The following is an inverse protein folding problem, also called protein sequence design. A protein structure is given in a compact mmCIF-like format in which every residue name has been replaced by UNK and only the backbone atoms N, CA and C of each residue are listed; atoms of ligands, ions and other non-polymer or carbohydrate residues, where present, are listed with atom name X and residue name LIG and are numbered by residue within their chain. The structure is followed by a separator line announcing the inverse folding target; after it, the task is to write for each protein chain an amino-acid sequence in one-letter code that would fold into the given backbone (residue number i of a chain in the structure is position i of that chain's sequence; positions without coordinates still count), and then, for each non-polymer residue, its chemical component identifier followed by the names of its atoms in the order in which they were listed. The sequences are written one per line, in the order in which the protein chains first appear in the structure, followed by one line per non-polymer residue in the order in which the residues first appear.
data_IF_557927559309
#
_entry.id   IF_557927559309
#
_cell.length_a   1.000
_cell.length_b   1.000
_cell.length_c   1.000
_cell.angle_alpha   90.00
_cell.angle_beta   90.00
_cell.angle_gamma   90.00
#
_symmetry.space_group_name_H-M   'P 1'
#
loop_
_entity.id
_entity.type
_entity.pdbx_description
1 polymer ?
#
# COMPACT_ATOMS: atom_id res chain seq x y z
N UNK A 1 11.70 -2.59 4.33
CA UNK A 1 10.75 -2.00 5.13
C UNK A 1 10.14 -3.59 5.46
N UNK A 2 9.23 -3.46 6.71
CA UNK A 2 8.94 -4.61 7.28
C UNK A 2 7.18 -3.93 7.03
N UNK A 3 6.61 -5.35 6.43
CA UNK A 3 4.58 -5.22 6.47
C UNK A 3 3.92 -6.48 7.58
N UNK A 4 3.35 -6.08 7.92
CA UNK A 4 2.35 -6.66 8.51
C UNK A 4 1.22 -7.55 7.59
N UNK A 5 1.15 -9.08 8.46
CA UNK A 5 0.52 -9.94 7.57
C UNK A 5 -0.30 -11.00 8.27
N UNK A 6 -1.70 -10.94 8.51
CA UNK A 6 -2.53 -11.59 9.59
C UNK A 6 -3.68 -12.00 8.04
N UNK A 7 -4.95 -12.82 8.63
CA UNK A 7 -5.87 -13.85 7.87
C UNK A 7 -6.49 -12.32 7.38
N UNK A 8 -6.57 -11.04 7.51
CA UNK A 8 -7.60 -9.87 6.67
C UNK A 8 -7.03 -9.89 5.23
N UNK A 9 -5.45 -9.64 5.06
CA UNK A 9 -4.51 -9.33 3.95
C UNK A 9 -4.96 -10.97 3.11
N UNK A 10 -4.72 -11.96 3.30
CA UNK A 10 -5.05 -12.79 2.53
C UNK A 10 -6.78 -13.04 2.31
N UNK A 11 -7.68 -12.56 3.05
CA UNK A 11 -9.02 -12.29 2.40
C UNK A 11 -9.00 -11.05 1.64
N UNK A 12 -8.46 -10.21 1.59
CA UNK A 12 -8.17 -9.04 0.67
C UNK A 12 -7.86 -9.65 -0.42
N UNK A 13 -6.87 -10.18 -0.72
CA UNK A 13 -6.06 -10.92 -1.82
C UNK A 13 -6.98 -11.46 -2.41
N UNK A 14 -7.99 -12.47 -2.00
CA UNK A 14 -9.08 -13.48 -2.13
C UNK A 14 -9.87 -12.54 -2.75
N UNK A 15 -10.50 -11.84 -2.28
CA UNK A 15 -12.02 -10.54 -2.67
C UNK A 15 -11.50 -9.82 -3.75
N UNK A 16 -10.25 -9.52 -4.16
CA UNK A 16 -9.47 -8.14 -5.25
C UNK A 16 -9.39 -9.46 -6.42
N UNK A 17 -8.69 -10.66 -6.10
CA UNK A 17 -8.49 -11.77 -7.09
C UNK A 17 -10.17 -12.14 -7.89
N UNK A 18 -11.51 -12.20 -6.59
CA UNK A 18 -12.61 -12.82 -7.39
C UNK A 18 -13.95 -11.64 -7.96
N UNK A 19 -14.12 -11.92 -9.58
CA UNK A 19 -14.64 -10.96 -10.40
C UNK A 19 -15.95 -10.49 -9.21
N UNK A 20 -16.55 -9.19 -9.63
CA UNK A 20 -17.87 -9.21 -8.96
C UNK A 20 -17.34 -8.12 -7.64
N UNK A 21 -16.65 -8.92 -6.47
CA UNK A 21 -15.94 -8.13 -5.28
C UNK A 21 -15.10 -7.71 -4.89
N UNK A 22 -14.49 -7.66 -6.08
CA UNK A 22 -13.35 -6.52 -6.42
C UNK A 22 -12.92 -4.97 -5.91
N UNK A 23 -14.14 -4.61 -6.74
CA UNK A 23 -14.46 -2.88 -6.73
C UNK A 23 -15.12 -2.90 -5.34
N UNK A 24 -15.61 -3.21 -4.56
CA UNK A 24 -16.50 -3.07 -3.32
C UNK A 24 -15.40 -3.42 -2.08
N UNK A 25 -14.57 -4.15 -2.37
CA UNK A 25 -13.58 -4.43 -1.19
C UNK A 25 -12.38 -3.38 -1.88
N UNK A 26 -11.57 -3.31 -3.17
CA UNK A 26 -10.83 -1.93 -3.01
C UNK A 26 -11.85 -0.81 -2.58
N UNK A 27 -12.81 -0.11 -3.10
CA UNK A 27 -12.64 1.22 -2.53
C UNK A 27 -12.39 0.99 -1.12
N UNK A 28 -13.05 0.33 -0.11
CA UNK A 28 -12.42 -0.13 1.15
C UNK A 28 -11.46 -0.34 1.52
N UNK A 29 -10.37 -0.58 0.86
CA UNK A 29 -9.37 -1.21 1.05
C UNK A 29 -8.56 0.64 0.69
N UNK A 30 -9.29 0.97 -0.36
CA UNK A 30 -8.42 2.62 -0.48
C UNK A 30 -8.60 3.28 0.82
N UNK A 31 -10.13 3.28 1.44
CA UNK A 31 -10.65 4.19 2.52
C UNK A 31 -9.61 3.62 3.53
N UNK A 32 -9.46 2.66 3.88
CA UNK A 32 -8.67 1.80 5.36
C UNK A 32 -7.20 2.84 5.06
N UNK A 33 -6.10 2.20 3.87
CA UNK A 33 -4.70 3.30 3.76
C UNK A 33 -4.47 4.48 3.72
N UNK A 34 -5.88 5.33 3.03
CA UNK A 34 -6.06 7.09 3.38
C UNK A 34 -6.05 7.11 4.89
N UNK A 35 -6.94 6.44 5.68
CA UNK A 35 -7.03 6.76 7.03
C UNK A 35 -5.91 6.55 7.88
N UNK A 36 -5.42 5.30 7.42
CA UNK A 36 -4.18 4.94 7.88
C UNK A 36 -2.66 6.28 8.04
N UNK A 37 -2.96 6.59 6.70
CA UNK A 37 -1.83 7.31 6.26
C UNK A 37 -2.00 9.08 6.73
N UNK A 38 -3.27 9.21 6.45
CA UNK A 38 -3.66 10.63 7.11
C UNK A 38 -3.34 10.58 8.72
N UNK A 39 -3.86 9.62 9.33
CA UNK A 39 -3.40 9.49 10.81
C UNK A 39 -1.83 10.50 10.87
N UNK A 40 -0.60 9.19 10.23
CA UNK A 40 0.71 9.94 10.16
C UNK A 40 0.93 11.12 9.55
N UNK A 41 0.11 11.92 8.55
CA UNK A 41 0.24 13.12 7.93
C UNK A 41 0.39 14.11 9.11
N UNK A 42 0.96 15.52 8.78
CA UNK A 42 0.78 16.54 9.33
C UNK A 42 -0.51 16.93 9.40
N UNK A 43 -1.02 17.35 10.73
CA UNK A 43 -2.59 17.76 10.86
C UNK A 43 -3.18 18.75 10.37
N UNK A 44 -1.88 19.58 9.80
CA UNK A 44 -2.19 21.18 9.30
C UNK A 44 -2.76 20.89 7.55
N UNK A 45 -2.11 19.88 7.11
CA UNK A 45 -2.88 19.47 5.63
C UNK A 45 -3.74 18.10 5.91
N UNK A 46 -4.02 17.23 6.65
CA UNK A 46 -4.52 16.19 6.31
C UNK A 46 -5.54 16.21 5.61
N UNK A 47 -6.58 17.19 5.78
CA UNK A 47 -7.87 17.17 4.82
C UNK A 47 -7.45 17.27 3.30
N UNK A 48 -6.38 18.26 3.02
CA UNK A 48 -5.94 18.69 1.99
C UNK A 48 -5.26 17.59 1.01
N UNK A 49 -5.13 16.45 1.72
CA UNK A 49 -3.86 15.09 1.63
C UNK A 49 -5.13 13.95 1.16
N UNK A 50 -6.40 14.16 1.43
CA UNK A 50 -6.79 13.00 0.93
C UNK A 50 -7.30 12.57 -0.21
N UNK A 51 -8.14 13.44 -0.89
CA UNK A 51 -8.45 13.00 -2.22
C UNK A 51 -7.18 12.38 -3.62
N UNK A 52 -5.96 13.50 -2.90
CA UNK A 52 -4.59 12.62 -3.42
C UNK A 52 -4.26 11.39 -3.09
N UNK A 53 -4.53 10.64 -1.95
CA UNK A 53 -4.14 9.39 -1.28
C UNK A 53 -5.38 7.99 -1.20
N UNK A 54 -6.51 8.99 -1.83
CA UNK A 54 -7.33 7.75 -2.32
C UNK A 54 -7.32 7.92 -4.18
N UNK A 55 -7.13 8.90 -4.56
CA UNK A 55 -6.67 8.68 -5.83
C UNK A 55 -5.37 7.87 -6.62
N UNK A 56 -4.27 8.09 -5.67
CA UNK A 56 -3.09 7.88 -5.74
C UNK A 56 -3.36 6.04 -5.26
N UNK A 57 -3.96 5.26 -4.00
CA UNK A 57 -4.09 4.07 -3.61
C UNK A 57 -5.31 3.07 -4.26
N UNK A 58 -6.06 3.95 -4.99
CA UNK A 58 -6.61 3.22 -6.10
C UNK A 58 -5.66 2.82 -7.18
N UNK A 59 -5.25 3.68 -7.83
CA UNK A 59 -3.94 3.18 -8.87
C UNK A 59 -3.23 2.33 -8.50
N UNK A 60 -2.74 2.42 -7.24
CA UNK A 60 -2.11 1.07 -6.83
C UNK A 60 -2.21 -0.12 -6.27
N UNK A 61 -3.66 0.09 -6.13
CA UNK A 61 -4.34 -1.51 -6.45
C UNK A 61 -4.11 -2.17 -7.70
N UNK A 62 -4.21 -1.52 -9.13
CA UNK A 62 -4.29 -2.38 -10.14
C UNK A 62 -2.66 -2.77 -10.11
N UNK A 63 -1.45 -1.97 -9.90
CA UNK A 63 -0.15 -2.84 -9.73
C UNK A 63 0.07 -3.83 -8.87
N UNK A 64 -0.72 -4.07 -7.68
CA UNK A 64 -1.20 -4.83 -6.94
C UNK A 64 -1.77 -6.32 -7.45
N UNK A 65 -2.71 -5.64 -8.22
CA UNK A 65 -3.38 -7.02 -9.57
C UNK A 65 -2.33 -7.69 -10.14
N UNK A 66 -1.76 -6.76 -10.95
CA UNK A 66 -0.95 -7.16 -11.84
C UNK A 66 0.57 -7.64 -11.50
N UNK A 67 0.87 -7.56 -10.59
CA UNK A 67 2.32 -8.44 -9.31
C UNK A 67 1.84 -9.29 -9.35
N UNK A 68 0.24 -10.02 -8.78
CA UNK A 68 -0.24 -11.04 -8.31
C UNK A 68 -0.19 -12.01 -9.75
N UNK A 69 -0.86 -11.32 -11.04
CA UNK A 69 -0.86 -12.04 -11.95
C UNK A 69 0.50 -12.48 -12.57
N UNK A 70 1.34 -11.62 -12.59
CA UNK A 70 2.81 -11.69 -13.09
C UNK A 70 3.45 -12.59 -12.01
N UNK A 71 2.92 -13.32 -11.10
CA UNK A 71 3.08 -15.08 -10.50
C UNK A 71 4.24 -14.29 -9.00
N UNK A 72 4.09 -12.99 -8.47
CA UNK A 72 4.68 -12.29 -7.55
C UNK A 72 3.62 -12.97 -6.00
N UNK A 73 4.25 -13.45 -4.83
CA UNK A 73 3.46 -13.94 -3.25
C UNK A 73 2.97 -12.40 -3.50
N UNK A 74 1.94 -12.98 -2.34
CA UNK A 74 0.68 -11.54 -1.86
C UNK A 74 1.87 -10.88 -1.11
N UNK A 75 2.95 -11.46 -0.53
CA UNK A 75 4.05 -10.43 0.66
C UNK A 75 4.79 -9.19 -0.61
N UNK A 76 5.13 -9.75 -1.89
CA UNK A 76 6.07 -9.08 -2.28
C UNK A 76 5.41 -8.04 -3.44
N UNK A 77 3.65 -8.22 -3.72
CA UNK A 77 2.97 -7.68 -4.60
C UNK A 77 2.55 -6.55 -3.24
N UNK A 78 2.24 -6.83 -2.31
CA UNK A 78 1.99 -5.56 -1.28
C UNK A 78 3.21 -4.65 -1.36
N UNK A 79 4.21 -5.22 -0.92
CA UNK A 79 5.77 -4.74 -0.59
C UNK A 79 6.02 -3.74 -2.11
N UNK A 80 5.68 -4.32 -3.48
CA UNK A 80 5.79 -3.67 -4.30
C UNK A 80 4.67 -2.37 -4.37
N UNK A 81 4.14 -2.00 -3.61
CA UNK A 81 2.80 -1.20 -3.64
C UNK A 81 2.98 -0.43 -2.36
N UNK A 82 3.44 -0.57 -1.88
CA UNK A 82 4.24 -0.02 -0.57
C UNK A 82 5.53 0.99 -0.94
N UNK A 83 6.12 0.54 -1.85
CA UNK A 83 7.40 0.90 -2.15
C UNK A 83 6.69 2.25 -3.32
N UNK A 84 6.13 2.53 -4.18
CA UNK A 84 5.45 3.30 -4.23
C UNK A 84 4.72 4.27 -4.08
N UNK A 85 3.63 4.06 -2.87
CA UNK A 85 3.45 5.04 -1.66
C UNK A 85 4.49 5.79 -1.30
N UNK A 86 5.55 4.91 -0.52
CA UNK A 86 7.26 5.91 -0.13
C UNK A 86 7.59 6.41 -0.92
N UNK A 87 7.84 6.05 -2.56
CA UNK A 87 8.32 6.92 -3.65
C UNK A 87 7.53 8.37 -3.91
N UNK A 88 5.57 8.12 -4.06
CA UNK A 88 5.30 9.32 -3.72
C UNK A 88 5.42 10.38 -2.86
N UNK A 89 5.39 9.53 -1.26
CA UNK A 89 5.72 10.24 0.00
C UNK A 89 6.79 11.54 -0.12
N UNK A 90 8.34 10.50 -0.70
CA UNK A 90 9.18 11.05 -0.94
C UNK A 90 9.46 12.42 -2.22
N UNK A 91 8.70 12.32 -3.17
CA UNK A 91 8.66 13.03 -3.71
C UNK A 91 7.73 14.48 -3.89
N UNK A 92 7.20 14.43 -2.80
CA UNK A 92 6.31 15.69 -1.96
C UNK A 92 6.95 16.35 -0.70
N UNK A 93 7.72 15.25 -0.32
CA UNK A 93 8.74 15.74 0.56
C UNK A 93 7.48 15.47 2.39
N UNK A 94 6.69 14.50 2.17
CA UNK A 94 5.71 13.95 3.39
C UNK A 94 6.49 13.15 3.86
N UNK A 95 7.62 13.16 5.01
CA UNK A 95 8.48 12.35 5.33
C UNK A 95 8.29 11.54 6.89
N UNK A 96 6.74 12.12 7.48
CA UNK A 96 6.30 11.48 8.32
C UNK A 96 5.66 10.48 7.95
N UNK A 97 5.17 10.32 6.76
CA UNK A 97 4.07 9.22 5.86
C UNK A 97 5.25 8.05 5.61
N UNK A 98 6.05 8.53 5.70
CA UNK A 98 7.63 7.13 5.04
C UNK A 98 7.79 5.77 6.16
N UNK A 99 7.75 4.90 5.27
CA UNK A 99 7.62 3.46 6.01
C UNK A 99 9.45 2.86 5.55
N UNK A 100 10.08 3.67 5.29
CA UNK A 100 11.38 3.08 4.85
C UNK A 100 12.33 4.74 4.44
N UNK A 101 14.11 4.89 5.08
CA UNK A 101 14.07 5.83 4.59
C UNK A 101 14.76 6.05 3.20
N UNK A 102 14.77 7.66 3.17
CA UNK A 102 14.99 7.92 1.56
C UNK A 102 16.55 7.69 1.28
N UNK A 103 17.41 7.42 1.61
CA UNK A 103 18.34 6.35 1.53
C UNK A 103 18.12 5.39 1.02
N UNK A 104 17.34 4.69 1.45
CA UNK A 104 17.09 3.45 0.73
C UNK A 104 16.26 3.04 -0.59
N UNK A 105 16.01 4.11 -1.25
CA UNK A 105 14.72 4.06 -2.64
C UNK A 105 15.14 2.98 -3.36
N UNK A 106 16.61 3.76 -3.72
CA UNK A 106 17.96 2.86 -4.60
C UNK A 106 17.43 1.46 -4.56
N UNK A 107 17.79 1.32 -3.36
CA UNK A 107 17.44 -0.39 -3.23
C UNK A 107 16.20 -1.20 -3.13
N UNK A 108 15.18 -0.29 -2.45
CA UNK A 108 13.95 -1.03 -2.92
C UNK A 108 13.36 -0.84 -4.24
N UNK A 109 14.07 0.11 -5.27
CA UNK A 109 14.01 0.10 -6.68
C UNK A 109 14.32 -0.85 -7.26
N UNK A 110 15.73 -1.48 -7.12
CA UNK A 110 16.22 -2.55 -7.60
C UNK A 110 16.03 -3.91 -7.62
N UNK A 111 15.57 -3.98 -6.07
CA UNK A 111 14.56 -5.33 -6.06
C UNK A 111 13.77 -6.03 -6.72
N UNK A 112 12.44 -4.56 -6.91
CA UNK A 112 11.52 -4.88 -8.43
C UNK A 112 11.66 -4.23 -9.86
N UNK A 113 12.70 -4.01 -9.85
CA UNK A 113 13.07 -3.27 -11.12
C UNK A 113 12.86 -3.70 -12.36
N UNK A 114 12.89 -4.83 -12.75
CA UNK A 114 12.21 -5.85 -14.07
C UNK A 114 10.95 -5.71 -13.70
N UNK A 115 9.80 -5.53 -12.71
CA UNK A 115 8.35 -5.45 -13.00
C UNK A 115 8.35 -3.89 -12.95
N UNK A 116 9.11 -2.96 -12.24
CA UNK A 116 8.71 -1.33 -11.99
C UNK A 116 9.07 -1.32 -13.31
N UNK A 117 10.31 -1.51 -13.95
CA UNK A 117 10.73 -1.03 -15.82
C UNK A 117 10.05 -1.41 -16.98
N UNK A 118 9.38 -2.55 -16.78
CA UNK A 118 8.05 -2.95 -17.34
C UNK A 118 6.50 -1.99 -17.69
N UNK A 119 6.45 -1.63 -16.12
CA UNK A 119 5.49 -0.53 -16.05
C UNK A 119 5.30 0.49 -15.80
N UNK A 120 6.82 1.11 -16.49
CA UNK A 120 7.06 2.79 -16.32
C UNK A 120 7.35 3.09 -15.13
N UNK A 121 7.37 2.38 -13.76
CA UNK A 121 7.47 3.13 -12.35
C UNK A 121 8.34 3.24 -12.37
N UNK A 122 8.99 4.77 -11.97
CA UNK A 122 10.27 5.02 -11.25
C UNK A 122 10.23 5.69 -9.83
N UNK A 123 11.12 6.43 -9.36
CA UNK A 123 11.05 7.00 -8.12
C UNK A 123 10.32 8.08 -8.62
N UNK A 124 10.96 9.07 -9.86
CA UNK A 124 10.21 10.21 -9.90
C UNK A 124 8.47 9.79 -10.65
N UNK A 125 8.37 9.37 -11.49
CA UNK A 125 6.75 9.07 -11.50
C UNK A 125 6.43 7.54 -10.63
N UNK A 126 5.78 7.21 -9.56
CA UNK A 126 5.58 6.49 -9.20
C UNK A 126 4.43 5.02 -9.47
N UNK A 127 3.62 5.63 -10.09
CA UNK A 127 2.29 4.84 -10.87
C UNK A 127 2.75 4.31 -12.37
N UNK A 128 3.62 5.08 -13.06
CA UNK A 128 3.62 4.78 -14.16
C UNK A 128 2.58 4.68 -15.28
N UNK A 129 2.57 3.67 -15.68
CA UNK A 129 1.07 3.10 -16.70
C UNK A 129 0.10 2.82 -15.78
N UNK A 130 -0.17 2.90 -14.61
CA UNK A 130 -0.76 3.08 -13.59
C UNK A 130 -1.72 4.46 -13.10
N UNK A 131 -0.89 5.25 -13.62
CA UNK A 131 -1.32 6.38 -13.88
C UNK A 131 -2.99 6.55 -13.97
N UNK A 132 -3.76 7.35 -13.48
CA UNK A 132 -5.49 7.13 -13.86
C UNK A 132 -4.99 8.68 -14.94
N UNK A 133 -6.28 8.56 -16.43
CA UNK A 133 -6.12 9.22 -17.08
C UNK A 133 -6.15 10.73 -16.82
N UNK A 134 -7.02 10.89 -16.29
CA UNK A 134 -7.61 12.45 -15.18
C UNK A 134 -6.40 12.95 -14.47
N UNK A 135 -5.10 12.04 -14.12
CA UNK A 135 -4.57 12.27 -13.27
C UNK A 135 -4.70 11.97 -11.73
N UNK A 136 -3.75 11.89 -10.71
CA UNK A 136 -4.38 11.89 -9.26
C UNK A 136 -4.95 13.44 -8.76
N UNK A 137 -5.25 13.55 -7.69
CA UNK A 137 -5.73 14.94 -7.09
C UNK A 137 -4.69 15.80 -6.87
N UNK A 138 -4.31 16.93 -6.97
CA UNK A 138 -3.27 18.02 -6.11
C UNK A 138 -3.61 18.12 -4.72
N UNK A 139 -2.52 18.13 -3.85
CA UNK A 139 -2.12 18.26 -3.02
C UNK A 139 -0.81 19.05 -2.44
N UNK A 140 -0.59 19.70 -1.35
CA UNK A 140 0.49 20.40 -0.79
C UNK A 140 1.50 19.44 -0.56
N UNK A 141 2.44 19.90 -1.26
CA UNK A 141 3.95 19.44 -0.86
C UNK A 141 4.68 20.19 -0.13
N UNK A 142 5.86 19.56 1.12
CA UNK A 142 6.69 20.12 2.09
C UNK A 142 7.71 19.77 1.58
N UNK A 143 8.26 19.88 0.91
CA UNK A 143 9.60 19.43 0.29
C UNK A 143 11.05 19.58 0.68
N UNK A 144 11.09 20.99 1.95
CA UNK A 144 11.90 21.36 2.48
C UNK A 144 12.41 20.48 4.03
N UNK A 145 11.22 18.97 4.26
CA UNK A 145 11.31 17.96 5.14
C UNK A 145 12.35 17.45 4.79
N UNK A 146 13.25 17.52 3.31
CA UNK A 146 14.39 16.40 2.54
C UNK A 146 15.52 17.63 2.82
N UNK A 147 15.35 18.03 3.60
CA UNK A 147 16.75 18.91 3.99
C UNK A 147 17.21 18.50 5.31
N UNK A 148 16.68 17.83 6.23
CA UNK A 148 17.18 17.25 7.28
C UNK A 148 15.86 16.38 8.03
N UNK A 149 15.74 15.18 7.01
CA UNK A 149 14.70 14.36 7.23
C UNK A 149 14.15 13.83 8.54
N UNK A 150 12.84 13.88 9.17
CA UNK A 150 12.40 12.90 10.14
C UNK A 150 11.37 12.15 9.96
N UNK A 151 11.67 10.52 9.96
CA UNK A 151 10.74 9.44 9.35
C UNK A 151 10.58 8.46 10.58
N UNK A 152 9.54 9.44 11.29
CA UNK A 152 8.95 8.62 12.92
C UNK A 152 8.27 7.93 12.66
N UNK A 153 7.96 7.17 11.39
CA UNK A 153 7.53 5.33 11.11
C UNK A 153 8.26 4.84 10.19
N UNK A 154 9.38 5.12 9.74
CA UNK A 154 10.69 4.22 8.97
C UNK A 154 10.97 3.72 9.61
N UNK A 155 11.35 2.16 9.33
CA UNK A 155 12.05 1.16 9.84
C UNK A 155 12.97 0.77 8.41
N UNK A 156 14.15 1.23 8.31
CA UNK A 156 15.11 0.22 7.45
C UNK A 156 15.61 -0.67 7.97
N UNK A 157 16.85 -1.12 7.66
CA UNK A 157 17.80 -2.25 6.77
C UNK A 157 17.02 -3.66 6.86
N UNK A 158 15.78 -3.32 6.34
CA UNK A 158 14.52 -4.62 5.42
C UNK A 158 15.12 -5.06 4.09
N UNK A 159 15.89 -3.93 3.15
CA UNK A 159 15.80 -3.81 2.22
C UNK A 159 16.29 -4.97 1.41
N UNK A 160 17.40 -6.14 1.76
CA UNK A 160 17.65 -7.21 1.86
C UNK A 160 16.39 -8.53 1.56
N UNK A 161 15.45 -8.45 1.81
CA UNK A 161 14.42 -9.02 2.01
C UNK A 161 13.00 -8.68 2.20
N UNK A 162 12.05 -9.47 1.62
CA UNK A 162 10.35 -8.80 1.93
C UNK A 162 10.15 -9.85 3.56
N UNK A 163 10.03 -8.36 4.25
CA UNK A 163 9.75 -9.00 5.47
C UNK A 163 8.19 -9.27 6.15
N UNK A 164 7.86 -9.90 6.49
CA UNK A 164 6.25 -9.94 7.29
C UNK A 164 6.81 -10.84 8.94
N UNK A 165 5.87 -9.17 9.68
CA UNK A 165 5.45 -9.45 11.35
C UNK A 165 4.12 -10.33 10.94
N UNK A 166 3.81 -11.50 11.65
CA UNK A 166 2.61 -11.71 11.82
C UNK A 166 2.17 -11.54 13.19
N UNK A 167 0.92 -12.60 13.32
CA UNK A 167 -0.05 -11.98 14.36
C UNK A 167 0.33 -11.70 16.16
N UNK A 168 1.49 -12.83 15.97
CA UNK A 168 2.61 -12.79 17.39
C UNK A 168 3.59 -12.56 17.26
N UNK A 169 3.75 -11.48 16.50
CA UNK A 169 4.71 -10.69 16.30
C UNK A 169 6.12 -11.14 16.06
N UNK A 170 6.00 -12.01 15.32
CA UNK A 170 7.58 -12.62 15.41
C UNK A 170 7.60 -12.35 13.25
N UNK A 171 8.81 -11.72 13.11
CA UNK A 171 9.41 -11.68 11.64
C UNK A 171 10.10 -12.73 11.08
N UNK A 172 9.07 -12.71 9.93
CA UNK A 172 9.56 -13.83 9.03
C UNK A 172 9.81 -13.21 7.30
N UNK A 173 10.22 -14.34 6.90
CA UNK A 173 10.61 -13.74 5.65
C UNK A 173 9.15 -13.97 4.38
N UNK A 174 8.71 -13.20 3.95
CA UNK A 174 7.35 -13.43 3.03
C UNK A 174 7.34 -14.63 2.07
N UNK A 175 6.23 -14.73 1.27
CA UNK A 175 6.04 -15.92 0.39
C UNK A 175 5.55 -17.16 1.11
N UNK A 176 5.27 -17.16 2.38
CA UNK A 176 4.54 -18.14 3.09
C UNK A 176 3.02 -18.47 1.64
N UNK A 177 2.64 -19.64 1.57
CA UNK A 177 1.31 -20.06 0.85
C UNK A 177 0.33 -19.76 2.06
N UNK A 178 -0.87 -19.22 1.00
CA UNK A 178 -2.14 -18.93 1.53
C UNK A 178 -2.54 -19.66 2.31
N UNK A 179 -3.35 -19.78 3.44
CA UNK A 179 -3.90 -20.98 4.13
C UNK A 179 -5.25 -20.71 3.23
N UNK A 180 -5.72 -22.43 3.87
CA UNK A 180 -6.85 -23.63 3.42
C UNK A 180 -7.77 -22.56 3.23
N UNK A 181 -8.48 -22.03 4.27
CA UNK A 181 -9.35 -21.67 4.62
C UNK A 181 -9.85 -20.09 4.82
N UNK A 182 -9.11 -19.44 3.96
CA UNK A 182 -9.35 -17.81 3.88
C UNK A 182 -11.02 -17.52 3.66
N UNK A 183 -11.72 -17.00 4.53
CA UNK A 183 -13.13 -16.36 3.97
C UNK A 183 -13.04 -14.88 3.16
N UNK A 184 -13.50 -14.69 2.40
CA UNK A 184 -13.60 -13.39 1.89
C UNK A 184 -14.06 -12.07 2.68
N UNK A 185 -15.32 -12.85 3.92
CA UNK A 185 -15.67 -11.89 5.21
C UNK A 185 -14.92 -11.01 5.73
N UNK A 186 -13.62 -12.17 5.69
CA UNK A 186 -12.30 -11.67 7.15
C UNK A 186 -11.77 -10.85 6.11
N UNK A 187 -11.92 -10.00 4.83
CA UNK A 187 -11.65 -8.61 3.88
C UNK A 187 -11.88 -7.61 4.92
N UNK A 188 -10.81 -6.70 4.98
CA UNK A 188 -10.89 -5.36 5.64
C UNK A 188 -12.40 -4.52 5.14
N UNK A 189 -13.11 -4.46 6.46
CA UNK A 189 -14.61 -3.95 5.47
C UNK A 189 -15.65 -4.25 5.37
N UNK A 190 -15.48 -5.95 5.40
CA UNK A 190 -16.76 -6.31 4.70
C UNK A 190 -17.84 -7.04 6.02
N UNK A 191 -16.87 -7.22 7.20
CA UNK A 191 -17.65 -7.70 8.02
C UNK A 191 -18.58 -6.72 9.37
N UNK A 192 -18.48 -5.28 8.75
CA UNK A 192 -18.99 -4.32 9.69
C UNK A 192 -20.36 -3.70 9.50
N UNK A 193 -21.07 -4.65 8.95
CA UNK A 193 -22.85 -4.59 8.60
C UNK A 193 -23.31 -6.19 7.69
N UNK A 194 -23.58 -6.79 8.68
CA UNK A 194 -25.15 -7.95 8.41
C UNK A 194 -25.54 -8.10 9.62
N UNK A 195 -25.88 -7.40 10.31
CA UNK A 195 -26.68 -6.97 11.60
C UNK A 195 -27.43 -5.86 11.26
N UNK A 196 -28.45 -6.26 10.11
CA UNK A 196 -30.16 -5.29 10.12
C UNK A 196 -30.81 -6.19 11.12
N UNK A 197 -31.02 -6.04 12.18
CA UNK A 197 -32.18 -6.27 12.96
C UNK A 197 -33.26 -5.90 12.31
N UNK A 198 -34.02 -7.14 12.31
CA UNK A 198 -35.92 -7.17 11.90
C UNK A 198 -36.12 -6.92 12.95
N UNK A 199 -36.34 -5.72 13.62
CA UNK A 199 -38.03 -5.29 14.55
C UNK A 199 -38.27 -4.66 13.51
N UNK A 200 -40.35 -5.81 14.58
CA UNK A 200 -41.33 -5.43 13.71
C UNK A 200 -42.25 -4.18 14.08
#
# INVERSE_FOLDING_TARGET
MKIRQNVRHWAAKKSLTTPVVGNVVRNKLVDLHTSIFLDKANETHREERKDHLDDFFDATFDAYVEALDAGFTEAQAREITHIQANFDFYNRGWTEMMEFPGDELETHYERYADFFRRHDITIDDPLGEFRPAEGTADAPATPENLDDPEHPHAEGGFADDVYVEDEEGNLVVGGQHEPQDVDVTDAPGVDEGSEREGEA
#
